data_IF_470405444278
#
_entry.id   IF_470405444278
#
_cell.length_a   1.000
_cell.length_b   1.000
_cell.length_c   1.000
_cell.angle_alpha   90.00
_cell.angle_beta   90.00
_cell.angle_gamma   90.00
#
_symmetry.space_group_name_H-M   'P 1'
#
loop_
_entity.id
_entity.type
_entity.pdbx_description
1 polymer ?
#
# COMPACT_ATOMS: atom_id res chain seq x y z
N UNK A 1 -15.31 11.56 -9.98
CA UNK A 1 -15.69 10.49 -9.92
C UNK A 1 -14.25 9.44 -10.58
N UNK A 2 -14.24 10.28 -11.67
CA UNK A 2 -13.18 8.90 -12.08
C UNK A 2 -11.66 8.86 -11.34
N UNK A 3 -11.30 9.90 -10.80
CA UNK A 3 -10.39 9.74 -10.25
C UNK A 3 -10.29 8.73 -9.02
N UNK A 4 -11.24 8.34 -8.46
CA UNK A 4 -11.16 7.57 -7.53
C UNK A 4 -11.01 5.81 -8.00
N UNK A 5 -11.32 5.90 -9.32
CA UNK A 5 -11.54 4.35 -10.71
C UNK A 5 -10.28 4.31 -10.56
N UNK A 6 -9.46 5.26 -10.98
CA UNK A 6 -8.22 5.35 -11.47
C UNK A 6 -6.78 5.28 -10.28
N UNK A 7 -7.24 5.75 -9.67
CA UNK A 7 -6.17 5.77 -8.09
C UNK A 7 -6.49 3.73 -7.78
N UNK A 8 -7.74 3.56 -7.70
CA UNK A 8 -8.04 2.37 -7.85
C UNK A 8 -7.64 0.72 -8.70
N UNK A 9 -7.64 1.24 -10.06
CA UNK A 9 -7.14 0.64 -10.80
C UNK A 9 -5.67 0.54 -10.54
N UNK A 10 -4.80 1.45 -10.66
CA UNK A 10 -3.47 2.21 -10.32
C UNK A 10 -2.48 0.99 -9.27
N UNK A 11 -3.69 1.11 -7.95
CA UNK A 11 -3.21 0.15 -6.70
C UNK A 11 -3.23 -1.43 -7.06
N UNK A 12 -4.21 -1.56 -7.90
CA UNK A 12 -4.34 -3.44 -8.69
C UNK A 12 -3.03 -3.47 -9.76
N UNK A 13 -2.92 -2.19 -10.25
CA UNK A 13 -1.61 -2.22 -11.45
C UNK A 13 -0.56 -3.10 -10.57
N UNK A 14 0.18 -2.14 -9.55
CA UNK A 14 1.45 -1.80 -8.92
C UNK A 14 1.27 -3.14 -7.90
N UNK A 15 0.35 -3.72 -7.35
CA UNK A 15 0.10 -4.68 -6.34
C UNK A 15 0.59 -5.94 -7.59
N UNK A 16 -0.34 -6.05 -8.07
CA UNK A 16 -0.24 -7.13 -9.60
C UNK A 16 0.77 -6.84 -10.04
N UNK A 17 1.94 -6.09 -10.40
CA UNK A 17 3.45 -6.02 -10.88
C UNK A 17 4.62 -6.48 -9.76
N UNK A 18 4.04 -6.12 -8.42
CA UNK A 18 4.75 -6.06 -7.11
C UNK A 18 4.65 -8.05 -7.19
N UNK A 19 3.67 -8.52 -6.99
CA UNK A 19 3.57 -10.02 -7.26
C UNK A 19 3.85 -10.92 -8.51
N UNK A 20 3.93 -10.64 -9.62
CA UNK A 20 4.47 -10.99 -10.69
C UNK A 20 6.22 -10.84 -10.88
N UNK A 21 6.35 -9.80 -10.54
CA UNK A 21 7.89 -9.65 -10.55
C UNK A 21 8.76 -10.10 -9.36
N UNK A 22 7.95 -9.92 -8.58
CA UNK A 22 8.49 -9.91 -7.21
C UNK A 22 8.04 -11.45 -6.12
N UNK A 23 7.30 -12.50 -6.69
CA UNK A 23 6.80 -13.53 -5.49
C UNK A 23 7.15 -14.06 -4.10
N UNK A 24 8.59 -14.20 -4.44
CA UNK A 24 9.22 -14.68 -3.29
C UNK A 24 9.47 -13.61 -2.25
N UNK A 25 9.92 -12.25 -2.00
CA UNK A 25 9.83 -11.29 -1.31
C UNK A 25 8.57 -10.90 -1.41
N UNK A 26 7.40 -11.27 -1.89
CA UNK A 26 6.33 -10.50 -1.15
C UNK A 26 5.46 -11.62 -0.28
N UNK A 27 5.71 -12.84 -0.44
CA UNK A 27 5.90 -13.80 0.60
C UNK A 27 6.54 -14.15 1.88
N UNK A 28 7.65 -13.53 1.92
CA UNK A 28 8.78 -13.43 2.61
C UNK A 28 7.50 -12.12 3.49
N UNK A 29 7.58 -11.16 3.05
CA UNK A 29 7.18 -9.90 3.69
C UNK A 29 5.88 -10.05 4.27
N UNK A 30 4.75 -10.71 3.63
CA UNK A 30 3.58 -11.75 4.32
C UNK A 30 4.07 -12.18 6.01
N UNK A 31 4.60 -13.13 5.76
CA UNK A 31 5.29 -13.69 6.83
C UNK A 31 5.24 -13.22 7.72
N UNK A 32 6.63 -12.63 7.58
CA UNK A 32 7.22 -11.26 8.59
C UNK A 32 6.26 -10.47 9.36
N UNK A 33 4.81 -9.86 8.78
CA UNK A 33 4.02 -9.31 8.92
C UNK A 33 2.91 -10.19 10.36
N UNK A 34 2.97 -11.06 9.86
CA UNK A 34 2.23 -12.37 10.76
C UNK A 34 2.88 -12.29 12.04
N UNK A 35 4.47 -12.13 12.18
CA UNK A 35 5.02 -12.15 13.39
C UNK A 35 5.22 -10.90 14.15
N UNK A 36 4.58 -9.57 13.45
CA UNK A 36 4.50 -8.48 14.33
C UNK A 36 3.25 -8.01 15.60
N UNK A 37 3.41 -7.50 16.29
CA UNK A 37 2.12 -7.49 17.24
C UNK A 37 1.21 -6.54 16.20
N UNK A 38 0.07 -6.42 16.38
CA UNK A 38 -1.15 -6.07 15.64
C UNK A 38 -0.83 -4.46 15.82
N UNK A 39 -0.46 -3.72 16.62
CA UNK A 39 -0.09 -2.33 17.22
C UNK A 39 0.82 -1.74 15.91
N UNK A 40 1.78 -2.69 16.00
CA UNK A 40 2.92 -2.08 14.83
C UNK A 40 2.33 -2.27 13.47
N UNK A 41 1.35 -2.98 13.06
CA UNK A 41 0.69 -2.91 11.73
C UNK A 41 -0.09 -2.10 11.74
N UNK A 42 -1.17 -1.38 12.94
CA UNK A 42 -1.91 -0.25 12.59
C UNK A 42 -1.35 0.91 12.50
N UNK A 43 0.06 0.95 13.07
CA UNK A 43 0.71 2.25 13.55
C UNK A 43 1.50 2.31 11.82
N UNK A 44 1.97 1.43 11.20
CA UNK A 44 2.51 1.61 9.91
C UNK A 44 1.16 1.41 8.99
N UNK A 45 0.39 1.37 8.74
CA UNK A 45 -0.90 1.44 7.98
C UNK A 45 -1.34 3.02 8.18
N UNK A 46 -1.44 3.16 9.48
CA UNK A 46 -2.06 4.87 9.80
C UNK A 46 -0.96 5.48 9.17
N UNK A 47 0.22 5.64 9.34
CA UNK A 47 1.74 6.47 9.04
C UNK A 47 1.51 6.90 7.33
N UNK A 48 1.56 5.35 6.75
CA UNK A 48 0.92 5.26 5.49
C UNK A 48 -0.02 6.09 4.57
N UNK A 49 -1.15 5.67 5.40
CA UNK A 49 -2.25 6.68 5.12
C UNK A 49 -2.42 7.96 5.01
N UNK A 50 -1.88 8.76 6.35
CA UNK A 50 -1.40 9.90 6.20
C UNK A 50 -0.71 10.56 5.64
N UNK A 51 0.35 9.87 5.05
CA UNK A 51 1.52 10.11 4.12
C UNK A 51 0.94 10.19 2.81
N UNK A 52 -0.03 9.38 2.26
CA UNK A 52 -0.63 9.24 1.49
C UNK A 52 -1.25 10.57 1.10
N UNK A 53 -2.23 10.60 1.86
CA UNK A 53 -3.09 11.97 2.39
C UNK A 53 -2.59 12.86 1.53
N UNK A 54 -1.28 13.57 2.05
CA UNK A 54 -0.82 14.26 2.59
C UNK A 54 0.02 14.82 1.03
N UNK A 55 0.62 13.30 0.20
CA UNK A 55 1.11 13.86 -1.06
C UNK A 55 -0.40 13.82 -1.87
N UNK A 56 -1.19 12.98 -2.26
CA UNK A 56 -2.60 13.68 -3.02
C UNK A 56 -2.50 15.37 -2.66
N UNK A 57 -2.22 15.54 -1.44
CA UNK A 57 -2.86 17.25 -1.37
C UNK A 57 -1.86 18.03 -1.91
N UNK A 58 -0.77 17.75 -2.04
CA UNK A 58 0.67 18.10 -2.34
C UNK A 58 0.42 18.12 -4.22
N UNK A 59 0.16 17.47 -4.47
CA UNK A 59 -0.07 17.21 -5.76
C UNK A 59 -1.07 17.68 -6.42
N UNK A 60 -2.02 17.85 -5.40
CA UNK A 60 -3.66 18.67 -6.38
C UNK A 60 -3.40 19.64 -5.48
N UNK A 61 -3.10 20.13 -4.65
CA UNK A 61 -3.55 21.32 -3.67
C UNK A 61 -2.83 22.54 -5.03
#
# INVERSE_FOLDING_TARGET
MKDLLTALALVLVIEGALYALFPVRMRELLLTMMELPDTLIRRSGLLAAVLGVFLVWLIRG
#
